data_IF_880816557058
#
_entry.id   IF_880816557058
#
_cell.length_a   1.000
_cell.length_b   1.000
_cell.length_c   1.000
_cell.angle_alpha   90.00
_cell.angle_beta   90.00
_cell.angle_gamma   90.00
#
_symmetry.space_group_name_H-M   'P 1'
#
loop_
_entity.id
_entity.type
_entity.pdbx_description
1 polymer ?
#
# COMPACT_ATOMS: atom_id res chain seq x y z
N UNK A 1 -8.02 -13.16 2.09
CA UNK A 1 -7.28 -12.91 3.54
C UNK A 1 -6.97 -11.45 3.02
N UNK A 2 -7.26 -10.56 4.14
CA UNK A 2 -6.88 -9.41 4.59
C UNK A 2 -5.79 -9.59 4.60
N UNK A 3 -4.78 -8.88 3.77
CA UNK A 3 -3.33 -8.35 4.12
C UNK A 3 -3.27 -6.75 3.49
N UNK A 4 -3.07 -6.17 4.86
CA UNK A 4 -2.49 -4.62 4.38
C UNK A 4 -1.39 -4.77 3.39
N UNK A 5 -1.06 -3.76 2.52
CA UNK A 5 -0.20 -4.08 1.54
C UNK A 5 1.37 -2.93 1.66
N UNK A 6 1.85 -2.99 1.64
CA UNK A 6 3.41 -2.34 2.12
C UNK A 6 4.17 -2.04 0.67
N UNK A 7 4.12 -0.45 0.72
CA UNK A 7 5.02 0.12 -0.59
C UNK A 7 6.56 0.44 0.08
N UNK A 8 7.67 -0.16 -0.55
CA UNK A 8 9.25 -0.37 0.21
C UNK A 8 9.99 -0.24 -0.74
N UNK A 9 10.95 0.37 -0.32
CA UNK A 9 12.33 0.08 -1.11
C UNK A 9 12.92 -0.80 -1.40
N UNK A 10 13.38 -1.64 -2.29
CA UNK A 10 13.80 -2.69 -2.74
C UNK A 10 14.63 -2.46 -4.10
N UNK A 11 15.55 -2.91 -3.49
CA UNK A 11 16.79 -2.98 -4.78
C UNK A 11 17.28 -1.95 -5.42
N UNK A 12 17.24 -0.50 -5.00
CA UNK A 12 16.77 0.23 -6.12
C UNK A 12 15.74 0.94 -6.81
N UNK A 13 14.60 -0.12 -6.33
CA UNK A 13 13.19 0.09 -6.83
C UNK A 13 12.47 -0.06 -5.97
N UNK A 14 10.76 0.05 -6.10
CA UNK A 14 10.04 -0.09 -4.94
C UNK A 14 9.31 -1.02 -4.95
N UNK A 15 8.90 -1.67 -4.18
CA UNK A 15 8.22 -2.93 -4.01
C UNK A 15 6.87 -2.79 -3.34
N UNK A 16 5.81 -3.84 -3.68
CA UNK A 16 4.91 -3.71 -3.20
C UNK A 16 4.81 -5.45 -2.06
N UNK A 17 4.23 -5.26 -0.71
CA UNK A 17 4.60 -6.63 0.18
C UNK A 17 3.48 -6.45 1.04
N UNK A 18 2.51 -7.59 0.90
CA UNK A 18 1.45 -7.96 1.81
C UNK A 18 2.13 -7.83 3.31
N UNK A 19 1.35 -7.58 4.09
CA UNK A 19 1.81 -7.78 5.71
C UNK A 19 2.24 -8.75 5.96
N UNK A 20 3.16 -8.90 7.02
CA UNK A 20 3.65 -10.51 7.54
C UNK A 20 4.51 -11.31 6.22
N UNK A 21 4.59 -10.77 5.03
CA UNK A 21 5.15 -11.61 4.08
C UNK A 21 6.78 -11.43 4.03
N UNK A 22 7.30 -11.96 4.00
CA UNK A 22 8.63 -11.89 3.59
C UNK A 22 9.38 -11.53 1.89
N UNK A 23 8.36 -11.98 1.29
CA UNK A 23 8.79 -11.40 -0.07
C UNK A 23 7.91 -10.43 -0.56
N UNK A 24 8.88 -9.65 -1.59
CA UNK A 24 7.74 -8.50 -2.13
C UNK A 24 7.13 -9.31 -3.30
N UNK A 25 5.86 -8.77 -3.74
CA UNK A 25 4.78 -9.45 -4.70
C UNK A 25 5.35 -9.23 -6.04
N UNK A 26 5.22 -7.43 -6.23
CA UNK A 26 5.73 -7.26 -7.40
C UNK A 26 6.97 -5.82 -7.22
N UNK A 27 7.42 -5.67 -8.44
CA UNK A 27 8.76 -4.21 -8.05
C UNK A 27 8.35 -3.39 -9.42
N UNK A 28 8.29 -1.69 -8.71
CA UNK A 28 8.00 -1.41 -9.84
C UNK A 28 9.42 0.07 -9.85
N UNK A 29 9.34 0.76 -11.04
CA UNK A 29 10.17 1.62 -10.94
C UNK A 29 10.08 2.82 -10.07
N UNK A 30 8.58 3.46 -9.66
CA UNK A 30 8.54 4.46 -8.90
C UNK A 30 7.59 4.34 -7.86
N UNK A 31 7.50 5.11 -6.66
CA UNK A 31 7.19 4.66 -5.73
C UNK A 31 5.41 5.03 -6.17
N UNK A 32 5.18 5.61 -7.21
CA UNK A 32 3.94 6.13 -7.42
C UNK A 32 3.47 4.83 -8.07
N UNK A 33 3.88 3.78 -8.94
CA UNK A 33 3.46 2.80 -9.39
C UNK A 33 3.35 1.99 -8.53
N UNK A 34 4.20 1.71 -7.41
CA UNK A 34 4.17 0.77 -6.61
C UNK A 34 2.92 0.80 -6.03
N UNK A 35 2.84 2.40 -5.37
CA UNK A 35 1.35 2.27 -4.32
C UNK A 35 0.22 2.20 -5.57
N UNK A 36 0.04 2.86 -6.51
CA UNK A 36 -0.91 2.01 -7.42
C UNK A 36 -1.44 1.16 -7.55
N UNK A 37 -0.40 0.04 -8.02
CA UNK A 37 -0.55 -1.41 -7.33
C UNK A 37 -1.30 -2.13 -6.09
N UNK A 38 -0.55 -1.28 -4.78
CA UNK A 38 -0.88 -1.88 -3.84
C UNK A 38 -2.37 -1.35 -3.71
N UNK A 39 -2.49 -0.36 -3.88
CA UNK A 39 -3.92 0.40 -3.89
C UNK A 39 -5.14 -0.94 -4.30
N UNK A 40 -4.66 -0.75 -5.63
CA UNK A 40 -5.54 -1.82 -5.99
C UNK A 40 -5.75 -3.22 -5.45
N UNK A 41 -4.94 -3.66 -4.69
CA UNK A 41 -4.58 -4.94 -4.32
C UNK A 41 -5.42 -4.40 -2.85
N UNK A 42 -5.11 -3.59 -2.45
CA UNK A 42 -6.34 -3.46 -0.93
C UNK A 42 -7.44 -3.40 -1.22
N UNK A 43 -7.97 -2.53 -2.11
CA UNK A 43 -9.49 -2.49 -2.46
C UNK A 43 -9.58 -3.66 -2.59
N UNK A 44 -9.33 -4.86 -3.32
CA UNK A 44 -9.82 -6.22 -3.17
C UNK A 44 -9.93 -6.60 -1.95
N UNK A 45 -8.89 -6.89 -1.40
CA UNK A 45 -8.59 -7.07 -0.16
C UNK A 45 -9.53 -6.32 0.94
N UNK A 46 -9.92 -5.32 1.02
CA UNK A 46 -10.52 -4.25 2.12
C UNK A 46 -9.72 -4.44 3.03
N UNK A 47 -8.52 -3.46 2.35
CA UNK A 47 -7.19 -3.69 3.76
C UNK A 47 -6.42 -2.11 3.82
N UNK A 48 -5.62 -1.98 4.18
CA UNK A 48 -4.69 -0.56 4.31
C UNK A 48 -3.55 -0.46 3.13
N UNK A 49 -3.45 0.81 2.78
CA UNK A 49 -1.93 0.73 1.77
C UNK A 49 -0.88 1.59 3.08
N UNK A 50 0.04 0.65 2.97
CA UNK A 50 1.51 1.84 3.94
C UNK A 50 2.15 2.27 2.74
N UNK A 51 2.49 3.27 2.70
CA UNK A 51 3.68 3.96 1.71
C UNK A 51 4.97 4.24 2.76
N UNK A 52 5.77 3.53 2.30
CA UNK A 52 7.02 3.52 3.43
C UNK A 52 8.07 4.92 2.73
N UNK A 53 9.22 5.93 3.51
CA UNK A 53 10.06 6.57 2.55
C UNK A 53 10.91 5.75 1.99
N UNK A 54 11.94 6.35 1.30
CA UNK A 54 13.21 5.49 1.44
C UNK A 54 14.32 4.90 2.44
N UNK A 55 13.73 6.25 3.52
CA UNK A 55 14.86 5.34 5.04
C UNK A 55 14.18 4.51 5.50
N UNK A 56 12.86 4.23 5.00
CA UNK A 56 11.98 2.66 6.14
C UNK A 56 10.38 3.45 6.34
N UNK A 57 10.50 4.88 6.77
CA UNK A 57 9.88 5.51 7.77
C UNK A 57 8.62 5.77 7.14
N UNK A 58 7.66 5.72 7.29
CA UNK A 58 5.72 5.57 6.58
C UNK A 58 5.65 7.25 6.49
N UNK A 59 5.60 6.76 5.30
CA UNK A 59 5.10 8.20 4.48
C UNK A 59 3.81 8.37 4.75
N UNK A 60 2.67 7.29 4.51
CA UNK A 60 1.67 7.61 4.02
C UNK A 60 0.77 6.54 4.40
N UNK A 61 -0.37 6.49 5.25
CA UNK A 61 -1.02 5.17 5.09
C UNK A 61 -2.49 5.47 4.89
N UNK A 62 -3.38 4.68 3.77
CA UNK A 62 -4.41 4.55 3.18
C UNK A 62 -5.43 3.33 3.86
N UNK A 63 -6.46 3.81 4.22
CA UNK A 63 -7.45 2.34 4.31
C UNK A 63 -8.63 2.31 3.22
N UNK A 64 -8.80 0.81 3.13
CA UNK A 64 -9.82 0.87 2.10
C UNK A 64 -10.96 0.12 2.13
N UNK A 65 -10.81 -0.29 3.54
CA UNK A 65 -11.44 -1.69 4.01
C UNK A 65 -12.86 -1.33 4.68
N UNK A 66 -12.87 -0.86 5.84
CA UNK A 66 -13.85 -0.76 6.18
C UNK A 66 -14.67 -0.09 6.90
N UNK A 67 -14.97 1.11 5.76
CA UNK A 67 -15.22 2.03 6.36
C UNK A 67 -16.80 2.11 5.39
N UNK A 68 -17.88 2.05 6.42
CA UNK A 68 -19.10 1.48 6.10
C UNK A 68 -20.32 2.48 5.30
N UNK A 69 -19.35 4.00 5.49
CA UNK A 69 -19.96 4.94 5.24
C UNK A 69 -19.04 5.70 4.10
N UNK A 70 -19.71 6.33 2.76
CA UNK A 70 -18.59 7.06 2.37
C UNK A 70 -18.49 8.30 3.45
N UNK A 71 -18.27 8.68 3.49
CA UNK A 71 -18.25 9.80 4.30
C UNK A 71 -17.48 10.85 3.41
N UNK A 72 -17.92 10.79 3.39
CA UNK A 72 -17.69 11.40 2.56
C UNK A 72 -16.80 11.81 2.40
N UNK A 73 -16.23 12.14 3.02
CA UNK A 73 -15.35 12.38 2.61
C UNK A 73 -14.79 12.91 2.33
N UNK A 74 -14.81 13.30 2.15
CA UNK A 74 -14.47 13.75 1.77
C UNK A 74 -13.62 13.98 1.85
N UNK A 75 -12.99 14.32 2.19
CA UNK A 75 -11.95 14.59 1.96
C UNK A 75 -11.77 15.46 1.22
N UNK A 76 -11.57 15.18 1.07
CA UNK A 76 -11.10 15.64 0.40
C UNK A 76 -11.41 16.04 -0.08
#
# INVERSE_FOLDING_TARGET
MKRNQHVVPHNGKWGVRGAGSGKVTSTHNTQGQAAGRAREIAIKQKSEVVIHRPDGRIRDKDSYGNDPHPPKDTKH
#
